data_IF_052811043306
#
_entry.id   IF_052811043306
#
_cell.length_a   1.000
_cell.length_b   1.000
_cell.length_c   1.000
_cell.angle_alpha   90.00
_cell.angle_beta   90.00
_cell.angle_gamma   90.00
#
_symmetry.space_group_name_H-M   'P 1'
#
loop_
_entity.id
_entity.type
_entity.pdbx_description
1 polymer ?
#
# COMPACT_ATOMS: atom_id res chain seq x y z
N UNK A 1 46.32 53.17 -14.82
CA UNK A 1 46.63 51.62 -15.29
C UNK A 1 45.60 50.66 -14.87
N UNK A 2 45.74 50.03 -15.17
CA UNK A 2 44.48 48.59 -16.18
C UNK A 2 44.45 47.55 -14.64
N UNK A 3 43.44 46.95 -14.48
CA UNK A 3 43.12 45.48 -14.02
C UNK A 3 43.52 45.14 -12.72
N UNK A 4 42.07 44.64 -11.70
CA UNK A 4 41.61 43.62 -11.70
C UNK A 4 42.32 42.40 -11.71
N UNK A 5 42.43 41.57 -10.63
CA UNK A 5 41.68 40.04 -10.61
C UNK A 5 41.15 39.76 -9.54
N UNK A 6 39.56 39.13 -9.59
CA UNK A 6 38.54 38.58 -9.13
C UNK A 6 39.32 37.64 -8.23
N UNK A 7 38.65 37.24 -7.17
CA UNK A 7 38.12 36.13 -6.71
C UNK A 7 36.90 36.29 -5.77
N UNK A 8 35.83 35.99 -6.39
CA UNK A 8 34.34 35.38 -5.67
C UNK A 8 34.72 34.18 -4.82
N UNK A 9 34.31 34.41 -3.69
CA UNK A 9 32.86 33.43 -3.15
C UNK A 9 32.08 33.48 -2.32
N UNK A 10 30.51 33.61 -2.66
CA UNK A 10 29.54 33.50 -1.99
C UNK A 10 29.36 33.23 -0.94
N UNK A 11 29.01 33.45 0.06
CA UNK A 11 28.71 32.99 1.21
C UNK A 11 27.51 33.47 1.93
N UNK A 12 25.95 33.26 1.02
CA UNK A 12 25.07 33.19 1.21
C UNK A 12 24.66 32.27 2.06
N UNK A 13 24.87 31.74 3.18
CA UNK A 13 23.78 31.12 3.74
C UNK A 13 22.34 31.98 4.36
N UNK A 14 21.50 31.54 3.25
CA UNK A 14 20.42 31.55 3.64
C UNK A 14 19.83 30.63 4.74
N UNK A 15 20.04 31.12 6.08
CA UNK A 15 18.83 30.60 7.10
C UNK A 15 17.46 30.92 6.73
N UNK A 16 17.01 30.21 5.46
CA UNK A 16 15.73 30.49 4.97
C UNK A 16 14.95 29.39 6.19
N UNK A 17 13.78 29.86 6.80
CA UNK A 17 13.35 29.42 7.78
C UNK A 17 12.57 28.08 7.37
N UNK A 18 12.89 26.86 8.18
CA UNK A 18 12.55 25.73 7.82
C UNK A 18 10.59 26.34 8.17
N UNK A 19 9.72 26.43 7.74
CA UNK A 19 8.68 26.25 7.19
C UNK A 19 8.22 24.75 7.76
N UNK A 20 7.67 24.68 9.00
CA UNK A 20 6.97 23.99 9.73
C UNK A 20 5.98 23.31 8.06
N UNK A 21 6.33 22.61 7.21
CA UNK A 21 5.07 21.73 6.69
C UNK A 21 4.89 20.82 7.47
N UNK A 22 3.32 20.91 7.58
CA UNK A 22 2.72 19.83 8.54
C UNK A 22 3.49 19.00 7.88
N UNK A 23 4.22 17.30 8.28
CA UNK A 23 4.39 16.53 7.64
C UNK A 23 2.94 15.65 7.29
N UNK A 24 2.73 16.15 5.57
CA UNK A 24 1.75 15.34 4.85
C UNK A 24 1.73 13.82 5.92
N UNK A 25 0.32 13.50 5.96
CA UNK A 25 0.41 11.98 6.97
C UNK A 25 1.11 10.96 5.24
N UNK A 26 2.17 10.76 6.22
CA UNK A 26 2.83 8.70 5.34
C UNK A 26 1.73 8.70 5.31
N UNK A 27 0.61 8.54 3.93
CA UNK A 27 -0.85 7.62 3.77
C UNK A 27 -0.50 6.75 4.55
N UNK A 28 -1.33 6.60 6.12
CA UNK A 28 -1.63 5.87 7.18
C UNK A 28 -2.37 4.91 6.20
N UNK A 29 -2.27 3.50 6.03
CA UNK A 29 -2.79 2.32 5.53
C UNK A 29 -4.65 2.57 6.02
N UNK A 30 -5.39 2.68 5.32
CA UNK A 30 -6.92 2.74 5.78
C UNK A 30 -7.16 1.39 6.46
N UNK A 31 -7.93 1.72 7.82
CA UNK A 31 -8.00 0.58 8.63
C UNK A 31 -9.17 -0.33 7.71
N UNK A 32 -9.55 -0.85 6.41
CA UNK A 32 -9.98 -1.81 5.83
C UNK A 32 -9.06 -2.28 4.74
N UNK A 33 -7.80 -1.54 4.39
CA UNK A 33 -6.62 -1.77 3.90
C UNK A 33 -5.90 -2.94 4.95
N UNK A 34 -5.35 -1.84 6.00
CA UNK A 34 -5.19 -2.97 7.60
C UNK A 34 -5.21 -4.09 7.75
N UNK A 35 -6.97 -4.20 7.86
CA UNK A 35 -7.46 -5.23 8.05
C UNK A 35 -7.57 -6.68 7.13
N UNK A 36 -7.47 -5.85 5.68
CA UNK A 36 -7.41 -7.05 4.61
C UNK A 36 -6.04 -7.74 4.66
N UNK A 37 -4.76 -6.93 4.83
CA UNK A 37 -3.56 -7.46 4.95
C UNK A 37 -3.78 -8.46 6.12
N UNK A 38 -3.99 -8.04 7.25
CA UNK A 38 -3.81 -8.60 8.26
C UNK A 38 -4.41 -10.15 8.57
N UNK A 39 -5.92 -10.58 7.96
CA UNK A 39 -6.77 -11.18 7.35
C UNK A 39 -5.92 -12.47 6.45
N UNK A 40 -5.22 -11.69 5.23
CA UNK A 40 -4.24 -12.20 4.46
C UNK A 40 -3.27 -13.41 4.54
N UNK A 41 -2.57 -12.38 5.91
CA UNK A 41 -1.19 -13.03 6.93
C UNK A 41 -1.74 -13.76 7.84
N UNK A 42 -2.81 -13.82 8.30
CA UNK A 42 -3.15 -14.45 9.84
C UNK A 42 -3.39 -16.28 8.55
N UNK A 43 -4.37 -15.69 7.70
CA UNK A 43 -4.51 -17.21 6.74
C UNK A 43 -3.35 -17.56 5.97
N UNK A 44 -2.31 -16.79 6.30
CA UNK A 44 -1.04 -17.64 5.39
C UNK A 44 -0.39 -18.44 6.36
N UNK A 45 -0.43 -17.92 7.38
CA UNK A 45 -0.27 -18.11 8.74
C UNK A 45 -0.05 -19.61 9.55
N UNK A 46 -2.02 -19.43 9.11
CA UNK A 46 -2.39 -20.58 9.52
C UNK A 46 -2.23 -21.86 8.90
N UNK A 47 -2.03 -21.49 7.20
CA UNK A 47 -2.10 -22.66 6.71
C UNK A 47 -0.76 -22.75 6.07
N UNK A 48 0.65 -22.56 6.76
CA UNK A 48 2.13 -22.45 6.55
C UNK A 48 2.14 -22.39 5.11
N UNK A 49 1.54 -21.49 4.78
CA UNK A 49 1.55 -20.70 3.00
C UNK A 49 0.55 -21.33 1.70
N UNK A 50 0.19 -22.78 2.48
CA UNK A 50 -0.58 -23.62 1.63
C UNK A 50 -2.39 -23.27 1.92
N UNK A 51 -2.65 -22.18 0.91
CA UNK A 51 -3.89 -22.03 1.27
C UNK A 51 -4.78 -22.74 0.11
N UNK A 52 -5.67 -24.22 1.30
CA UNK A 52 -6.17 -25.05 0.36
C UNK A 52 -7.71 -24.62 0.26
N UNK A 53 -8.62 -24.98 -0.44
CA UNK A 53 -9.91 -24.18 -1.05
C UNK A 53 -10.55 -24.04 0.15
N UNK A 54 -10.52 -24.80 1.48
CA UNK A 54 -11.44 -24.62 2.56
C UNK A 54 -11.10 -22.99 3.26
N UNK A 55 -9.18 -23.07 3.19
CA UNK A 55 -8.76 -21.58 3.62
C UNK A 55 -8.64 -20.57 2.55
N UNK A 56 -9.06 -20.75 1.51
CA UNK A 56 -9.22 -19.80 0.64
C UNK A 56 -10.70 -19.46 0.87
N UNK A 57 -11.83 -20.24 1.09
CA UNK A 57 -13.41 -19.47 1.20
C UNK A 57 -13.35 -19.08 2.24
N UNK A 58 -12.67 -19.66 3.71
CA UNK A 58 -12.69 -18.85 4.45
C UNK A 58 -12.12 -17.58 4.60
N UNK A 59 -11.09 -17.35 3.79
CA UNK A 59 -10.37 -15.56 3.71
C UNK A 59 -11.34 -14.78 3.25
N UNK A 60 -12.07 -15.88 1.93
CA UNK A 60 -12.79 -14.98 0.80
C UNK A 60 -14.10 -14.41 1.51
N UNK A 61 -14.73 -15.13 2.49
CA UNK A 61 -16.15 -14.62 3.27
C UNK A 61 -15.28 -13.61 4.23
N UNK A 62 -13.95 -13.61 4.83
CA UNK A 62 -13.59 -12.54 5.95
C UNK A 62 -13.28 -11.19 5.15
N UNK A 63 -12.83 -11.55 3.78
CA UNK A 63 -12.47 -10.38 3.09
C UNK A 63 -14.25 -9.76 2.66
N UNK A 64 -14.83 -10.45 2.39
CA UNK A 64 -15.90 -9.52 1.51
C UNK A 64 -16.93 -8.96 2.72
N UNK A 65 -16.50 -9.39 4.12
CA UNK A 65 -17.14 -9.17 5.18
C UNK A 65 -16.33 -7.35 5.75
N UNK A 66 -15.54 -7.23 5.26
CA UNK A 66 -14.65 -5.94 5.56
C UNK A 66 -15.72 -4.42 5.34
N UNK A 67 -15.40 -3.91 6.08
CA UNK A 67 -16.65 -2.41 5.47
C UNK A 67 -15.29 -1.35 4.74
N UNK A 68 -15.67 -1.55 3.52
CA UNK A 68 -14.70 -0.38 2.36
C UNK A 68 -15.73 0.24 1.78
N UNK A 69 -15.24 1.26 0.94
CA UNK A 69 -15.52 2.14 0.36
C UNK A 69 -14.71 1.95 -0.70
N UNK A 70 -15.30 2.69 -2.14
CA UNK A 70 -14.45 2.76 -3.33
C UNK A 70 -13.83 2.35 -3.68
N UNK A 71 -12.60 2.41 -4.35
CA UNK A 71 -11.59 1.56 -4.93
C UNK A 71 -11.01 0.70 -3.66
N UNK A 72 -10.89 0.78 -2.53
CA UNK A 72 -10.21 -0.32 -1.16
C UNK A 72 -11.79 -1.43 -1.44
N UNK A 73 -12.65 -0.97 -1.62
CA UNK A 73 -13.47 -2.13 -1.97
C UNK A 73 -13.54 -2.83 -3.03
N UNK A 74 -13.88 -2.22 -4.09
CA UNK A 74 -13.41 -2.85 -5.47
C UNK A 74 -11.89 -3.68 -5.08
N UNK A 75 -10.58 -3.30 -5.02
CA UNK A 75 -9.48 -4.30 -4.72
C UNK A 75 -10.10 -5.26 -3.96
N UNK A 76 -10.17 -5.28 -2.28
CA UNK A 76 -10.41 -6.33 -1.65
C UNK A 76 -11.80 -7.52 -2.25
N UNK A 77 -12.76 -6.99 -2.52
CA UNK A 77 -13.58 -7.59 -3.18
C UNK A 77 -13.44 -8.73 -4.83
N UNK A 78 -12.03 -8.17 -5.36
CA UNK A 78 -11.66 -8.64 -6.60
C UNK A 78 -10.30 -9.77 -5.55
N UNK A 79 -9.83 -9.15 -4.72
CA UNK A 79 -8.85 -10.49 -4.16
C UNK A 79 -9.63 -11.34 -3.40
N UNK A 80 -10.96 -11.09 -2.72
CA UNK A 80 -12.21 -12.19 -2.10
C UNK A 80 -12.25 -13.05 -3.33
N UNK A 81 -12.67 -12.36 -4.54
CA UNK A 81 -13.53 -13.77 -5.59
C UNK A 81 -12.32 -14.13 -6.08
N UNK A 82 -11.43 -13.32 -6.61
CA UNK A 82 -9.80 -14.53 -7.25
C UNK A 82 -9.38 -15.84 -6.20
N UNK A 83 -9.61 -15.40 -4.77
CA UNK A 83 -9.38 -16.66 -4.08
C UNK A 83 -10.27 -17.83 -4.55
N UNK A 84 -11.48 -18.04 -4.88
CA UNK A 84 -12.74 -18.66 -5.09
C UNK A 84 -13.15 -18.94 -6.38
N UNK A 85 -12.53 -18.39 -7.43
CA UNK A 85 -12.19 -18.33 -9.13
C UNK A 85 -11.68 -19.54 -9.54
N UNK A 86 -12.44 -21.13 -9.65
CA UNK A 86 -11.69 -21.69 -10.40
C UNK A 86 -10.56 -21.90 -11.26
N UNK A 87 -10.98 -20.12 -12.28
CA UNK A 87 -10.49 -19.90 -13.31
C UNK A 87 -8.94 -19.13 -13.11
N UNK A 88 -8.85 -18.66 -11.92
CA UNK A 88 -7.57 -18.00 -11.66
C UNK A 88 -6.54 -19.03 -11.34
N UNK A 89 -5.20 -18.87 -12.04
CA UNK A 89 -4.82 -19.72 -11.74
C UNK A 89 -3.41 -19.41 -10.93
N UNK A 90 -3.44 -18.23 -10.96
CA UNK A 90 -2.44 -17.52 -10.24
C UNK A 90 -2.92 -16.30 -9.41
N UNK A 91 -2.45 -15.42 -8.53
CA UNK A 91 -3.17 -14.67 -7.58
C UNK A 91 -2.61 -13.16 -8.05
N UNK A 92 -1.33 -12.96 -8.51
CA UNK A 92 -0.57 -11.89 -8.69
C UNK A 92 -1.41 -10.65 -9.16
N UNK A 93 -2.31 -10.91 -10.04
CA UNK A 93 -2.79 -9.93 -10.90
C UNK A 93 -3.72 -8.95 -9.67
N UNK A 94 -4.51 -9.94 -8.48
CA UNK A 94 -5.13 -9.56 -7.57
C UNK A 94 -4.52 -8.93 -6.33
N UNK A 95 -3.48 -9.50 -6.19
CA UNK A 95 -2.41 -9.21 -4.99
C UNK A 95 -1.47 -7.85 -5.64
N UNK A 96 -1.47 -7.53 -7.06
CA UNK A 96 -0.68 -6.13 -6.97
C UNK A 96 -1.63 -5.01 -6.84
N UNK A 97 -3.34 -5.57 -7.47
CA UNK A 97 -4.66 -4.68 -7.60
C UNK A 97 -4.53 -4.06 -5.70
N UNK A 98 -4.56 -5.21 -5.13
CA UNK A 98 -4.60 -4.94 -3.84
C UNK A 98 -3.28 -3.93 -3.19
N UNK A 99 -2.35 -4.63 -3.70
CA UNK A 99 -1.18 -3.49 -3.12
C UNK A 99 -1.04 -2.02 -3.56
N UNK A 100 -1.28 -1.69 -5.02
CA UNK A 100 -1.69 -0.69 -5.54
C UNK A 100 -2.58 0.27 -5.29
N UNK A 101 -3.64 -0.31 -4.59
CA UNK A 101 -4.80 0.77 -3.62
C UNK A 101 -4.42 0.84 -2.15
N UNK A 102 -4.03 -0.43 -1.63
CA UNK A 102 -3.69 -0.41 -0.07
C UNK A 102 -1.87 0.04 0.03
N UNK A 103 -0.96 0.58 -0.62
CA UNK A 103 0.02 1.41 -0.59
C UNK A 103 0.24 2.53 -1.16
N UNK A 104 -1.12 3.26 -1.67
CA UNK A 104 -0.73 4.33 -2.24
C UNK A 104 -0.57 5.56 -1.44
#
# INVERSE_FOLDING_TARGET
MIKTCSAALLAASAFGSLLLLPAAPAHAQSPACGAAIDAINAAIDESGGNLDPTVQQSLATKLSAIEAEGAEKAAIAGYAHALTDDKVANMDAATDELNRVCKG
#
